data_IF_597402404264
#
_entry.id   IF_597402404264
#
_cell.length_a   1.000
_cell.length_b   1.000
_cell.length_c   1.000
_cell.angle_alpha   90.00
_cell.angle_beta   90.00
_cell.angle_gamma   90.00
#
_symmetry.space_group_name_H-M   'P 1'
#
loop_
_entity.id
_entity.type
_entity.pdbx_description
1 polymer ?
#
# COMPACT_ATOMS: atom_id res chain seq x y z
N UNK A 1 -51.33 -36.36 0.15
CA UNK A 1 -50.81 -35.46 0.99
C UNK A 1 -49.37 -35.12 0.82
N UNK A 2 -48.60 -36.15 0.00
CA UNK A 2 -47.22 -35.80 0.28
C UNK A 2 -46.84 -34.02 -0.73
N UNK A 3 -47.55 -34.22 -1.47
CA UNK A 3 -47.28 -33.00 -2.97
C UNK A 3 -47.17 -31.82 -1.93
N UNK A 4 -48.10 -31.59 -1.76
CA UNK A 4 -48.86 -30.22 -0.65
C UNK A 4 -47.93 -30.05 0.47
N UNK A 5 -47.19 -30.84 0.68
CA UNK A 5 -46.01 -30.52 2.02
C UNK A 5 -44.73 -30.10 1.57
N UNK A 6 -44.94 -30.33 0.03
CA UNK A 6 -43.10 -29.96 -0.38
C UNK A 6 -42.84 -28.92 -1.07
N UNK A 7 -44.31 -28.17 -1.76
CA UNK A 7 -44.90 -27.03 -2.06
C UNK A 7 -44.61 -25.84 -1.41
N UNK A 8 -45.11 -26.15 0.13
CA UNK A 8 -45.18 -25.39 1.40
C UNK A 8 -43.34 -25.18 1.60
N UNK A 9 -42.70 -26.33 1.50
CA UNK A 9 -41.02 -26.13 1.88
C UNK A 9 -40.83 -25.36 1.45
N UNK A 10 -40.71 -25.47 -0.05
CA UNK A 10 -40.00 -24.55 -1.32
C UNK A 10 -40.62 -23.27 -1.22
N UNK A 11 -41.38 -22.71 -0.31
CA UNK A 11 -41.65 -21.47 -0.41
C UNK A 11 -41.17 -20.88 0.68
N UNK A 12 -40.67 -21.61 1.79
CA UNK A 12 -40.09 -20.94 3.25
C UNK A 12 -38.67 -20.62 2.22
N UNK A 13 -37.92 -21.29 1.71
CA UNK A 13 -36.58 -21.48 1.55
C UNK A 13 -36.20 -20.07 0.45
N UNK A 14 -37.46 -19.64 -0.18
CA UNK A 14 -37.46 -18.46 -1.29
C UNK A 14 -37.19 -17.10 -0.21
N UNK A 15 -38.27 -17.07 0.70
CA UNK A 15 -38.65 -15.73 1.77
C UNK A 15 -36.74 -15.06 2.04
N UNK A 16 -36.02 -15.83 2.60
CA UNK A 16 -34.90 -14.87 3.44
C UNK A 16 -33.60 -14.02 2.97
N UNK A 17 -34.06 -13.97 1.03
CA UNK A 17 -32.91 -13.03 0.05
C UNK A 17 -33.40 -11.68 -0.43
N UNK A 18 -35.22 -11.63 0.10
CA UNK A 18 -35.84 -10.45 -0.58
C UNK A 18 -35.66 -9.10 0.73
N UNK A 19 -35.40 -9.96 1.93
CA UNK A 19 -35.04 -8.59 2.80
C UNK A 19 -33.60 -8.31 3.73
N UNK A 20 -32.95 -7.83 2.61
CA UNK A 20 -31.20 -7.75 2.35
C UNK A 20 -31.07 -6.28 1.59
N UNK A 21 -32.01 -5.71 1.36
CA UNK A 21 -31.33 -4.28 0.85
C UNK A 21 -29.98 -3.31 1.60
N UNK A 22 -29.00 -3.45 0.56
CA UNK A 22 -28.14 -2.82 1.08
C UNK A 22 -28.27 -1.43 1.57
N UNK A 23 -28.20 -0.81 2.89
CA UNK A 23 -28.42 0.12 3.74
C UNK A 23 -27.60 1.31 3.08
N UNK A 24 -27.98 2.92 2.59
CA UNK A 24 -27.76 3.52 1.76
C UNK A 24 -27.28 4.64 3.14
N UNK A 25 -26.81 4.12 4.52
CA UNK A 25 -25.84 5.12 5.45
C UNK A 25 -24.38 5.60 5.08
N UNK A 26 -24.51 6.31 3.71
CA UNK A 26 -23.30 6.68 3.87
C UNK A 26 -23.04 7.98 5.06
N UNK A 27 -21.57 7.55 5.73
CA UNK A 27 -21.39 8.35 7.22
C UNK A 27 -21.74 9.81 6.35
N UNK A 28 -22.58 10.61 6.60
CA UNK A 28 -22.09 12.26 6.79
C UNK A 28 -20.50 12.48 7.13
N UNK A 29 -19.76 12.71 6.65
CA UNK A 29 -18.50 13.24 7.26
C UNK A 29 -19.17 14.78 7.82
N UNK A 30 -18.80 14.72 8.83
CA UNK A 30 -18.91 16.04 9.70
C UNK A 30 -18.00 17.02 9.66
N UNK A 31 -18.52 17.96 8.81
CA UNK A 31 -17.22 18.94 8.41
C UNK A 31 -16.60 19.48 10.01
N UNK A 32 -15.80 18.39 11.05
CA UNK A 32 -14.71 19.21 11.69
C UNK A 32 -13.96 20.32 10.72
N UNK A 33 -14.25 21.70 11.82
CA UNK A 33 -13.74 22.95 11.35
C UNK A 33 -12.37 22.47 12.08
N UNK A 34 -11.24 22.69 12.05
CA UNK A 34 -10.03 23.11 12.36
C UNK A 34 -10.00 24.03 13.22
N UNK A 35 -9.84 23.40 14.52
CA UNK A 35 -9.99 24.12 16.03
C UNK A 35 -8.85 25.27 15.70
N UNK A 36 -9.01 26.37 15.76
CA UNK A 36 -7.65 27.75 15.69
C UNK A 36 -7.34 27.58 16.67
N UNK A 37 -6.08 26.86 16.64
CA UNK A 37 -5.05 26.90 18.11
C UNK A 37 -4.49 28.29 18.15
N UNK A 38 -4.86 28.99 19.03
CA UNK A 38 -4.84 30.55 19.72
C UNK A 38 -3.83 30.56 20.06
N UNK A 39 -2.16 31.33 19.28
CA UNK A 39 -1.31 31.28 20.13
C UNK A 39 -1.30 32.38 21.09
N UNK A 40 -1.23 32.35 22.67
CA UNK A 40 -1.20 33.06 23.58
C UNK A 40 -0.17 32.42 24.54
N UNK A 41 0.67 32.79 25.14
CA UNK A 41 1.79 32.39 25.91
C UNK A 41 1.59 32.40 27.41
N UNK A 42 2.98 32.53 28.20
CA UNK A 42 3.14 32.65 29.71
C UNK A 42 2.06 31.51 30.61
N UNK A 43 2.83 30.63 31.77
CA UNK A 43 3.49 31.23 32.48
C UNK A 43 4.68 30.14 33.19
N UNK A 44 5.95 30.24 33.01
CA UNK A 44 6.61 29.55 34.34
C UNK A 44 6.40 28.99 35.75
N UNK A 45 6.45 27.87 36.56
CA UNK A 45 6.56 27.67 36.97
C UNK A 45 7.27 26.08 37.82
N UNK A 46 8.21 26.24 38.79
CA UNK A 46 9.02 25.31 39.00
C UNK A 46 8.73 24.84 40.37
N UNK A 47 8.92 23.12 40.55
CA UNK A 47 9.55 22.25 41.92
C UNK A 47 9.57 20.64 41.11
N UNK A 48 10.61 20.62 40.98
CA UNK A 48 10.99 19.55 42.98
C UNK A 48 10.40 17.92 41.84
N UNK A 49 11.67 17.18 41.73
CA UNK A 49 12.17 16.36 42.46
C UNK A 49 11.78 14.97 43.11
N UNK A 50 12.50 13.95 43.07
CA UNK A 50 12.42 12.55 43.55
C UNK A 50 12.51 11.58 42.14
N UNK A 51 13.75 10.52 41.82
CA UNK A 51 14.43 10.09 43.22
C UNK A 51 13.75 9.04 43.32
N UNK A 52 14.39 7.70 42.67
CA UNK A 52 14.15 6.20 42.62
C UNK A 52 15.62 5.65 41.76
N UNK A 53 15.89 5.03 43.04
CA UNK A 53 16.95 4.54 42.82
C UNK A 53 16.86 2.65 43.04
N UNK A 54 17.54 1.85 42.05
CA UNK A 54 17.03 0.28 42.30
C UNK A 54 17.44 -0.28 40.84
N UNK A 55 18.73 -0.73 40.24
CA UNK A 55 19.78 -1.95 40.56
C UNK A 55 19.49 -3.13 40.40
N UNK A 56 19.72 -3.61 39.50
CA UNK A 56 21.13 -4.81 39.56
C UNK A 56 19.64 -6.37 39.59
N UNK A 57 19.86 -7.61 38.90
CA UNK A 57 20.75 -7.91 38.24
C UNK A 57 20.34 -9.07 37.34
N UNK A 58 20.72 -9.61 36.38
CA UNK A 58 21.96 -9.83 35.41
C UNK A 58 21.70 -10.16 34.21
N UNK A 59 22.69 -10.74 32.95
CA UNK A 59 23.97 -11.18 32.93
C UNK A 59 24.33 -12.06 32.29
N UNK A 60 24.26 -11.42 31.00
CA UNK A 60 25.36 -12.63 30.03
C UNK A 60 26.10 -12.04 28.59
N UNK A 61 27.25 -11.50 28.46
CA UNK A 61 28.29 -10.81 27.77
C UNK A 61 28.60 -11.88 26.76
N UNK A 62 29.11 -11.52 25.43
CA UNK A 62 29.21 -12.32 24.39
C UNK A 62 29.98 -10.86 24.13
N UNK A 63 31.65 -11.16 23.65
CA UNK A 63 32.53 -10.06 23.38
C UNK A 63 32.66 -11.05 22.39
N UNK A 64 33.85 -10.09 21.14
CA UNK A 64 34.92 -10.60 20.12
C UNK A 64 33.90 -9.54 18.83
N UNK A 65 34.14 -8.41 18.36
CA UNK A 65 35.86 -7.93 18.39
C UNK A 65 35.25 -6.59 17.76
N UNK A 66 36.00 -5.63 18.20
CA UNK A 66 36.50 -4.16 17.62
C UNK A 66 37.98 -3.69 17.88
N UNK A 67 38.24 -3.96 16.02
CA UNK A 67 39.69 -3.58 15.34
C UNK A 67 39.53 -3.48 14.19
N UNK A 68 38.98 -2.82 13.57
CA UNK A 68 40.41 -2.29 12.66
C UNK A 68 39.36 -0.72 12.39
N UNK A 69 40.29 0.43 12.98
CA UNK A 69 39.65 2.06 12.26
C UNK A 69 41.33 2.81 11.93
N UNK A 70 41.80 2.22 10.53
CA UNK A 70 42.55 2.89 9.96
C UNK A 70 42.58 3.79 9.12
N UNK A 71 42.55 4.95 8.85
CA UNK A 71 42.34 5.87 8.10
C UNK A 71 42.67 5.99 6.41
N UNK A 72 41.27 6.22 5.81
CA UNK A 72 41.28 7.32 4.57
C UNK A 72 40.59 8.68 4.33
N UNK A 73 41.03 9.73 5.19
CA UNK A 73 40.53 10.30 4.74
C UNK A 73 41.19 10.93 3.36
N UNK A 74 39.96 11.28 2.40
CA UNK A 74 39.92 11.74 1.28
C UNK A 74 39.44 11.84 0.41
N UNK A 75 39.18 13.31 -0.53
CA UNK A 75 38.73 13.66 -1.46
C UNK A 75 36.92 13.65 -1.50
N UNK A 76 36.05 14.90 -1.23
CA UNK A 76 35.15 14.57 -2.00
C UNK A 76 35.45 14.15 -3.83
N UNK A 77 34.01 13.73 -4.60
CA UNK A 77 33.93 13.80 -5.78
C UNK A 77 32.52 13.59 -6.17
N UNK A 78 31.99 14.84 -6.41
CA UNK A 78 30.83 14.68 -6.85
C UNK A 78 31.03 14.00 -8.28
N UNK A 79 30.23 12.85 -8.18
CA UNK A 79 30.22 12.37 -9.35
C UNK A 79 28.98 11.52 -9.37
N UNK A 80 28.15 11.38 -10.35
CA UNK A 80 27.12 10.46 -10.68
C UNK A 80 25.96 9.58 -9.84
N UNK A 81 24.69 9.89 -9.35
CA UNK A 81 23.05 10.18 -10.95
C UNK A 81 24.02 9.56 -11.84
N UNK A 82 24.11 7.94 -11.38
CA UNK A 82 24.51 6.99 -12.25
C UNK A 82 22.59 6.88 -12.61
N UNK A 83 22.34 7.61 -13.54
CA UNK A 83 21.33 7.50 -14.51
C UNK A 83 21.28 5.69 -14.85
N UNK A 84 20.80 4.93 -14.92
CA UNK A 84 20.16 3.84 -15.03
C UNK A 84 20.47 3.98 -16.77
N UNK A 85 21.43 3.40 -17.43
CA UNK A 85 21.35 3.90 -19.18
C UNK A 85 20.57 2.21 -19.57
N UNK A 86 19.44 3.22 -20.03
CA UNK A 86 18.43 2.26 -20.54
C UNK A 86 19.27 1.77 -21.60
N UNK A 87 19.71 0.98 -21.85
CA UNK A 87 20.35 0.04 -22.52
C UNK A 87 19.11 -0.59 -23.38
N UNK A 88 18.75 0.16 -24.25
CA UNK A 88 17.80 0.19 -25.26
C UNK A 88 18.14 -0.77 -26.41
N UNK A 89 18.29 -2.58 -25.91
CA UNK A 89 18.67 -3.59 -26.41
C UNK A 89 17.28 -4.19 -27.26
N UNK A 90 17.68 -3.80 -28.34
CA UNK A 90 16.36 -3.51 -29.50
C UNK A 90 15.63 -4.47 -29.87
N UNK A 91 14.44 -5.06 -28.98
CA UNK A 91 13.31 -6.07 -28.75
C UNK A 91 12.29 -5.54 -29.70
N UNK A 92 11.88 -5.91 -31.08
CA UNK A 92 10.29 -5.73 -32.11
C UNK A 92 9.84 -5.06 -31.44
N UNK A 93 9.22 -3.85 -31.23
CA UNK A 93 8.07 -2.99 -31.50
C UNK A 93 6.82 -2.94 -31.09
N UNK A 94 7.05 -3.77 -29.71
CA UNK A 94 6.18 -3.41 -28.34
C UNK A 94 6.20 -2.40 -27.94
N UNK A 95 5.95 -1.24 -27.85
CA UNK A 95 5.42 -0.05 -27.04
C UNK A 95 4.98 -0.11 -25.55
N UNK A 96 6.01 -0.82 -24.77
CA UNK A 96 5.58 -0.95 -23.32
C UNK A 96 5.32 0.85 -22.35
N UNK A 97 4.24 0.52 -21.62
CA UNK A 97 3.90 1.44 -20.77
C UNK A 97 4.93 1.96 -19.86
N UNK A 98 5.25 3.30 -19.11
CA UNK A 98 6.32 3.71 -18.49
C UNK A 98 5.66 2.69 -17.08
N UNK A 99 6.96 2.14 -16.21
CA UNK A 99 7.58 1.85 -15.66
C UNK A 99 7.05 0.16 -15.26
N UNK A 100 7.18 -0.25 -16.97
CA UNK A 100 6.63 -1.59 -17.14
C UNK A 100 8.18 -3.01 -16.46
N UNK A 101 9.51 -2.19 -16.80
CA UNK A 101 10.21 -3.09 -15.74
C UNK A 101 10.17 -2.97 -14.33
N UNK A 102 10.08 -1.85 -13.94
CA UNK A 102 9.71 -1.67 -12.52
C UNK A 102 8.97 -2.38 -11.81
N UNK A 103 7.76 -2.26 -12.61
CA UNK A 103 6.48 -3.65 -11.87
C UNK A 103 6.98 -5.18 -12.22
N UNK A 104 7.55 -5.63 -13.57
CA UNK A 104 8.27 -6.58 -13.32
C UNK A 104 8.81 -7.35 -12.35
N UNK A 105 9.88 -6.16 -11.98
CA UNK A 105 11.16 -6.46 -11.05
C UNK A 105 10.39 -6.90 -10.15
N UNK A 106 9.57 -5.95 -9.22
CA UNK A 106 8.49 -6.21 -8.12
C UNK A 106 7.87 -7.20 -7.87
N UNK A 107 6.84 -7.10 -9.35
CA UNK A 107 6.36 -8.48 -9.04
C UNK A 107 6.81 -9.92 -8.81
N UNK A 108 7.56 -10.40 -9.50
CA UNK A 108 8.75 -11.32 -9.08
C UNK A 108 9.29 -11.28 -7.92
N UNK A 109 9.50 -10.28 -7.29
CA UNK A 109 10.06 -10.03 -5.92
C UNK A 109 8.73 -10.86 -5.17
N UNK A 110 7.74 -10.41 -5.36
CA UNK A 110 6.44 -10.84 -5.07
C UNK A 110 6.67 -12.28 -4.73
N UNK A 111 6.50 -12.45 -5.70
CA UNK A 111 6.02 -13.98 -6.61
C UNK A 111 7.20 -14.93 -6.12
N UNK A 112 8.40 -14.65 -5.67
CA UNK A 112 9.33 -15.32 -5.37
C UNK A 112 9.59 -15.48 -3.55
N UNK A 113 8.86 -14.11 -2.86
CA UNK A 113 8.24 -14.50 -1.65
C UNK A 113 7.14 -15.19 -1.35
N UNK A 114 6.35 -15.79 -2.30
CA UNK A 114 4.87 -16.51 -2.05
C UNK A 114 4.23 -15.96 -1.93
N UNK A 115 3.99 -14.77 -1.53
CA UNK A 115 2.62 -14.11 -1.30
C UNK A 115 1.35 -14.19 -2.08
N UNK A 116 0.55 -14.87 -1.46
CA UNK A 116 -0.98 -15.18 -2.00
C UNK A 116 -2.34 -14.35 -1.50
N UNK A 117 -3.44 -14.64 -1.85
CA UNK A 117 -4.17 -14.24 -0.92
C UNK A 117 -4.40 -12.49 -0.66
N UNK A 118 -5.49 -12.53 0.53
CA UNK A 118 -5.25 -11.18 0.91
C UNK A 118 -3.97 -10.31 1.53
N UNK A 119 -2.97 -11.18 1.51
CA UNK A 119 -1.83 -10.11 1.96
C UNK A 119 -0.68 -9.74 0.79
N UNK A 120 -1.61 -10.78 -0.46
CA UNK A 120 -0.82 -10.27 -1.63
C UNK A 120 -1.22 -8.85 -2.25
N UNK A 121 -2.70 -9.03 -1.82
CA UNK A 121 -3.76 -7.86 -2.36
C UNK A 121 -3.63 -6.61 -1.19
N UNK A 122 -3.08 -7.05 -0.18
CA UNK A 122 -2.49 -5.76 0.65
C UNK A 122 -0.89 -5.11 0.26
N UNK A 123 0.16 -6.43 0.34
CA UNK A 123 1.18 -5.72 -0.23
C UNK A 123 1.38 -5.15 -1.33
N UNK A 124 0.56 -5.58 -2.48
CA UNK A 124 0.71 -4.22 -4.00
C UNK A 124 0.00 -3.00 -3.32
N UNK A 125 -0.76 -2.84 -2.20
CA UNK A 125 -1.44 -1.95 -1.94
C UNK A 125 -0.24 -1.01 -1.08
N UNK A 126 0.26 -1.51 -0.10
CA UNK A 126 1.43 -0.61 0.44
C UNK A 126 2.87 -0.25 -0.47
N UNK A 127 2.53 -0.25 -1.33
CA UNK A 127 3.55 0.62 -2.64
C UNK A 127 3.35 2.06 -2.73
N UNK A 128 1.51 2.33 -2.55
CA UNK A 128 1.10 3.58 -2.41
C UNK A 128 0.58 4.25 -1.67
N UNK A 129 0.74 3.58 -0.13
CA UNK A 129 -0.16 4.27 0.86
C UNK A 129 1.18 4.89 1.78
N UNK A 130 2.08 5.32 1.55
CA UNK A 130 3.29 6.29 2.07
C UNK A 130 2.59 7.42 1.40
N UNK A 131 2.41 7.35 0.27
CA UNK A 131 2.07 8.52 -0.40
C UNK A 131 0.68 9.56 -0.10
N UNK A 132 -0.51 8.44 0.24
CA UNK A 132 -1.80 8.27 0.55
C UNK A 132 -2.01 8.99 2.27
N UNK A 133 -0.89 8.54 2.75
CA UNK A 133 -1.11 8.46 4.35
C UNK A 133 -0.15 9.85 4.44
N UNK A 134 0.84 10.55 4.15
CA UNK A 134 1.66 11.55 3.49
C UNK A 134 0.84 12.70 3.28
N UNK A 135 -0.49 12.29 2.80
CA UNK A 135 -0.97 14.03 2.30
C UNK A 135 -0.20 14.09 1.14
N UNK A 136 0.82 13.40 0.68
CA UNK A 136 1.56 14.16 -0.56
C UNK A 136 0.78 13.61 -1.90
N UNK A 137 -0.01 12.41 -1.81
CA UNK A 137 -0.75 12.16 -2.98
C UNK A 137 -2.03 13.00 -3.60
N UNK A 138 -2.13 13.26 -4.68
CA UNK A 138 -3.12 13.87 -5.39
C UNK A 138 -4.76 13.25 -5.18
N UNK A 139 -5.73 13.94 -5.41
CA UNK A 139 -7.21 12.64 -5.16
C UNK A 139 -6.66 11.98 -5.94
N UNK A 140 -6.26 11.68 -7.26
CA UNK A 140 -6.56 10.95 -8.07
C UNK A 140 -5.73 9.74 -7.85
N UNK A 141 -4.34 9.96 -7.43
CA UNK A 141 -3.29 9.07 -7.06
C UNK A 141 -4.03 7.83 -5.68
N UNK A 142 -5.01 8.81 -4.85
CA UNK A 142 -5.93 7.70 -3.77
C UNK A 142 -6.58 6.83 -4.59
N UNK A 143 -7.15 7.60 -5.40
CA UNK A 143 -8.56 6.73 -5.71
C UNK A 143 -8.11 5.61 -6.99
N UNK A 144 -7.05 5.55 -7.61
CA UNK A 144 -5.91 4.60 -8.16
C UNK A 144 -5.53 3.50 -7.41
N UNK A 145 -4.98 4.40 -6.05
CA UNK A 145 -4.83 3.13 -4.91
C UNK A 145 -5.61 2.13 -4.39
N UNK A 146 -6.74 3.54 -3.78
CA UNK A 146 -8.10 2.07 -3.65
C UNK A 146 -8.27 1.20 -4.41
N UNK A 147 -8.28 1.69 -6.05
CA UNK A 147 -8.81 0.40 -7.04
C UNK A 147 -7.74 -0.54 -7.90
N UNK A 148 -6.55 -0.03 -7.32
CA UNK A 148 -5.78 -1.72 -7.24
C UNK A 148 -6.10 -2.83 -6.68
N UNK A 149 -6.86 -2.62 -5.57
CA UNK A 149 -7.48 -3.79 -4.62
C UNK A 149 -7.70 -4.98 -5.96
N UNK A 150 -8.83 -4.29 -6.58
CA UNK A 150 -9.56 -5.00 -7.12
C UNK A 150 -8.93 -5.59 -8.63
N UNK A 151 -7.96 -4.85 -8.85
CA UNK A 151 -7.14 -5.11 -10.16
C UNK A 151 -5.93 -6.55 -9.49
N UNK A 152 -5.92 -6.60 -8.68
CA UNK A 152 -4.80 -7.66 -8.41
C UNK A 152 -5.55 -8.68 -7.59
N UNK A 153 -6.95 -8.78 -7.39
CA UNK A 153 -7.17 -9.95 -6.78
C UNK A 153 -7.73 -11.07 -7.52
N UNK A 154 -7.82 -11.12 -9.06
CA UNK A 154 -7.88 -12.11 -9.67
C UNK A 154 -6.87 -12.94 -10.01
N UNK A 155 -5.16 -12.79 -9.21
CA UNK A 155 -4.14 -13.17 -9.35
C UNK A 155 -3.66 -13.82 -7.90
N UNK A 156 -4.46 -13.37 -6.92
CA UNK A 156 -4.55 -13.85 -5.95
C UNK A 156 -4.58 -14.81 -4.98
N UNK A 157 -5.32 -15.51 -6.00
CA UNK A 157 -5.72 -16.73 -5.70
C UNK A 157 -5.11 -17.79 -6.38
N UNK A 158 -4.00 -17.43 -6.79
CA UNK A 158 -3.45 -17.66 -8.42
C UNK A 158 -1.85 -18.17 -7.61
N UNK A 159 -1.14 -19.76 -7.86
CA UNK A 159 0.45 -19.62 -7.64
C UNK A 159 1.01 -19.35 -8.80
N UNK A 160 0.86 -19.20 -9.86
CA UNK A 160 1.38 -19.70 -11.22
C UNK A 160 1.20 -18.60 -11.96
N UNK A 161 0.34 -17.25 -11.44
CA UNK A 161 0.00 -16.26 -12.19
C UNK A 161 1.46 -15.73 -13.43
N UNK A 162 1.02 -15.20 -14.30
CA UNK A 162 1.68 -14.31 -15.85
C UNK A 162 1.77 -12.96 -14.56
N UNK A 163 3.74 -12.97 -14.74
CA UNK A 163 3.62 -11.61 -14.38
C UNK A 163 3.44 -10.46 -14.52
N UNK A 164 3.71 -10.61 -16.01
CA UNK A 164 3.03 -9.88 -17.43
C UNK A 164 1.64 -9.32 -17.33
N UNK A 165 0.90 -10.12 -17.40
CA UNK A 165 -0.55 -10.23 -17.47
C UNK A 165 -0.64 -8.91 -16.55
N UNK A 166 0.30 -9.78 -15.02
CA UNK A 166 -0.46 -8.60 -13.58
C UNK A 166 0.24 -7.07 -14.13
N UNK A 167 1.63 -7.03 -14.63
CA UNK A 167 1.83 -5.75 -14.52
C UNK A 167 0.59 -4.86 -16.03
N UNK A 168 0.49 -5.40 -16.72
CA UNK A 168 -0.74 -5.03 -17.67
C UNK A 168 -2.08 -4.17 -16.76
N UNK A 169 -2.35 -5.03 -15.94
CA UNK A 169 -3.33 -4.78 -15.29
C UNK A 169 -2.87 -4.08 -14.38
N UNK A 170 -1.73 -3.88 -14.04
CA UNK A 170 -1.96 -3.02 -12.87
C UNK A 170 -1.40 -1.65 -13.78
N UNK A 171 -1.02 -1.37 -14.88
CA UNK A 171 -0.15 -0.38 -15.34
C UNK A 171 -1.55 0.50 -16.08
N UNK A 172 -2.00 -0.37 -16.41
CA UNK A 172 -3.81 0.09 -17.18
C UNK A 172 -4.48 1.02 -16.65
N UNK A 173 -4.70 0.35 -14.94
CA UNK A 173 -5.34 1.80 -13.90
C UNK A 173 -4.72 2.83 -13.87
N UNK A 174 -3.24 3.33 -13.60
CA UNK A 174 -2.55 4.00 -13.77
C UNK A 174 -2.81 4.46 -15.50
N UNK A 175 -2.93 4.47 -16.62
CA UNK A 175 -2.98 5.19 -17.60
C UNK A 175 -4.83 5.52 -17.53
N UNK A 176 -5.59 4.52 -17.30
CA UNK A 176 -7.05 4.83 -17.49
C UNK A 176 -7.42 6.06 -16.53
N UNK A 177 -7.03 6.09 -15.16
CA UNK A 177 -7.13 6.80 -14.29
C UNK A 177 -6.30 8.66 -14.59
N UNK A 178 -5.48 8.13 -15.44
CA UNK A 178 -4.75 9.31 -16.07
C UNK A 178 -5.00 9.94 -17.53
N UNK A 179 -6.16 9.23 -17.92
CA UNK A 179 -7.23 9.44 -19.42
C UNK A 179 -7.86 10.80 -18.57
N UNK A 180 -8.75 10.57 -17.84
CA UNK A 180 -9.60 10.59 -17.62
C UNK A 180 -9.47 12.41 -17.02
N UNK A 181 -8.86 12.92 -16.89
CA UNK A 181 -8.34 14.25 -16.87
C UNK A 181 -7.53 15.05 -17.91
N UNK A 182 -8.01 14.59 -19.03
CA UNK A 182 -7.73 15.89 -20.26
C UNK A 182 -8.72 16.81 -19.78
N UNK A 183 -8.85 17.91 -20.18
CA UNK A 183 -9.53 19.33 -20.00
C UNK A 183 -10.99 18.64 -20.15
N UNK A 184 -12.45 18.66 -19.31
CA UNK A 184 -13.71 18.91 -19.84
C UNK A 184 -13.86 19.75 -20.64
N UNK A 185 -13.93 19.88 -22.44
CA UNK A 185 -14.76 20.78 -22.89
C UNK A 185 -16.07 21.13 -22.45
#
# INVERSE_FOLDING_TARGET
STSQQQLQQQQQVQQPQQLRAPDPQGPAAEAQQPPAADSQAHTKALVAVGGGQGAAAAGAQTAVSQQDQAAMDGAHSEASATVSTEEASGATGVVRPKGWDQCLHFARYVKAQQVSGVEFVRTWKSTCEPAVRSGRATARYRLMCNSMGGAVEPFAAQIDYSVEQLCDSVLALFHDVTAAAGPRR
#
